data_IF_508047822437
#
_entry.id   IF_508047822437
#
_cell.length_a   1.000
_cell.length_b   1.000
_cell.length_c   1.000
_cell.angle_alpha   90.00
_cell.angle_beta   90.00
_cell.angle_gamma   90.00
#
_symmetry.space_group_name_H-M   'P 1'
#
loop_
_entity.id
_entity.type
_entity.pdbx_description
1 polymer ?
#
# COMPACT_ATOMS: atom_id res chain seq x y z
N UNK A 1 3.87 0.40 2.80
CA UNK A 1 2.71 0.99 2.65
C UNK A 1 1.33 1.50 2.06
N UNK A 2 1.63 1.83 0.35
CA UNK A 2 1.70 1.38 -0.69
C UNK A 2 0.39 0.53 -0.75
N UNK A 3 0.53 -0.99 -0.66
CA UNK A 3 -0.16 -1.77 -0.75
C UNK A 3 -1.52 -1.94 0.23
N UNK A 4 -1.11 -1.64 1.51
CA UNK A 4 -2.22 -1.54 2.23
C UNK A 4 -3.19 -0.31 2.27
N UNK A 5 -2.31 1.19 1.51
CA UNK A 5 -3.23 2.04 1.46
C UNK A 5 -3.92 2.08 0.16
N UNK A 6 -3.41 1.69 -1.08
CA UNK A 6 -4.11 1.04 -1.53
C UNK A 6 -5.33 -0.10 -2.05
N UNK A 7 -5.10 -0.94 -1.20
CA UNK A 7 -5.87 -1.79 -0.78
C UNK A 7 -7.09 -1.54 -0.35
N UNK A 8 -6.63 -0.43 0.85
CA UNK A 8 -7.91 0.59 1.55
C UNK A 8 -8.82 1.51 0.62
N UNK A 9 -7.88 1.72 0.15
CA UNK A 9 -8.44 2.91 -1.02
C UNK A 9 -9.67 1.97 -1.88
N UNK A 10 -9.10 0.94 -2.39
CA UNK A 10 -10.04 -0.08 -3.62
C UNK A 10 -11.42 -0.41 -2.42
N UNK A 11 -11.49 -0.82 -1.30
CA UNK A 11 -12.38 -1.02 -0.44
C UNK A 11 -13.24 -0.27 -0.09
N UNK A 12 -12.89 1.10 0.25
CA UNK A 12 -13.42 2.51 0.13
C UNK A 12 -14.39 2.64 -0.88
N UNK A 13 -13.85 2.69 -2.04
CA UNK A 13 -14.71 2.83 -3.68
C UNK A 13 -15.39 2.01 -3.60
N UNK A 14 -15.44 0.65 -3.32
CA UNK A 14 -16.12 -0.37 -3.48
C UNK A 14 -17.29 -0.30 -2.19
N UNK A 15 -17.39 0.15 -1.41
CA UNK A 15 -18.15 0.38 -0.12
C UNK A 15 -18.87 1.54 -0.65
N UNK A 16 -18.16 2.32 -1.15
CA UNK A 16 -18.92 3.65 -1.60
C UNK A 16 -19.86 3.69 -2.96
N UNK A 17 -19.92 2.92 -3.37
CA UNK A 17 -20.47 2.23 -4.67
C UNK A 17 -21.81 1.72 -4.14
N UNK A 18 -21.66 0.78 -3.53
CA UNK A 18 -23.06 -0.09 -3.10
C UNK A 18 -23.65 0.50 -1.89
N UNK A 19 -23.06 1.79 -0.65
CA UNK A 19 -23.80 2.40 -0.61
C UNK A 19 -24.44 3.49 -1.27
N UNK A 20 -23.88 4.42 -2.24
CA UNK A 20 -24.79 5.36 -3.28
C UNK A 20 -25.90 4.85 -3.43
N UNK A 21 -25.80 3.35 -3.82
CA UNK A 21 -27.32 2.67 -4.50
C UNK A 21 -28.34 2.17 -3.53
N UNK A 22 -27.73 2.27 -1.88
CA UNK A 22 -28.68 2.04 -0.96
C UNK A 22 -29.81 2.82 -0.91
N UNK A 23 -30.96 2.23 -0.37
CA UNK A 23 -32.53 3.69 -0.36
C UNK A 23 -31.96 3.94 1.58
N UNK A 24 -31.17 3.27 1.96
CA UNK A 24 -30.45 4.14 3.44
C UNK A 24 -29.95 5.00 2.94
N UNK A 25 -29.13 5.69 2.04
CA UNK A 25 -28.90 6.80 1.75
C UNK A 25 -29.55 7.75 1.09
N UNK A 26 -30.55 7.22 0.57
CA UNK A 26 -31.35 8.37 -0.17
C UNK A 26 -32.41 9.32 0.86
N UNK A 27 -32.91 8.45 1.94
CA UNK A 27 -33.35 9.20 2.63
C UNK A 27 -32.29 9.96 3.60
N UNK A 28 -31.00 9.96 3.66
CA UNK A 28 -30.38 11.26 4.15
C UNK A 28 -29.84 12.34 2.94
N UNK A 29 -30.29 12.12 2.25
CA UNK A 29 -30.02 13.35 1.11
C UNK A 29 -28.82 13.42 0.77
N UNK A 30 -27.58 12.66 0.88
CA UNK A 30 -26.25 12.90 0.58
C UNK A 30 -25.29 12.43 -0.67
N UNK A 31 -26.39 11.69 -1.26
CA UNK A 31 -25.76 10.89 -2.44
C UNK A 31 -25.03 12.07 -3.41
N UNK A 32 -24.94 13.32 -3.36
CA UNK A 32 -24.22 13.85 -4.35
C UNK A 32 -23.06 14.06 -3.71
N UNK A 33 -23.02 14.41 -2.53
CA UNK A 33 -21.38 14.02 -1.35
C UNK A 33 -20.86 13.40 -1.96
N UNK A 34 -21.28 12.20 -1.62
CA UNK A 34 -20.58 10.63 -1.85
C UNK A 34 -19.93 10.06 -3.22
N UNK A 35 -20.78 10.33 -4.01
CA UNK A 35 -20.55 10.19 -5.35
C UNK A 35 -19.03 11.06 -6.04
N UNK A 36 -18.88 12.65 -5.30
CA UNK A 36 -18.05 12.95 -5.69
C UNK A 36 -16.68 12.98 -4.33
N UNK A 37 -16.73 12.68 -3.26
CA UNK A 37 -16.33 11.23 -2.38
C UNK A 37 -15.49 10.13 -3.57
N UNK A 38 -16.50 9.25 -4.03
CA UNK A 38 -15.66 8.47 -5.15
C UNK A 38 -15.30 8.52 -5.81
N UNK A 39 -15.47 9.71 -6.74
CA UNK A 39 -14.82 10.16 -7.49
C UNK A 39 -13.05 10.33 -7.33
N UNK A 40 -13.19 11.12 -6.39
CA UNK A 40 -11.73 11.66 -5.35
C UNK A 40 -11.35 10.48 -5.01
N UNK A 41 -11.31 9.78 -4.35
CA UNK A 41 -10.94 8.36 -4.01
C UNK A 41 -10.00 7.54 -5.34
N UNK A 42 -11.56 7.54 -6.65
CA UNK A 42 -10.69 6.98 -7.25
C UNK A 42 -9.54 7.52 -8.21
N UNK A 43 -9.50 8.68 -8.27
CA UNK A 43 -8.47 9.89 -8.83
C UNK A 43 -7.17 9.26 -7.98
N UNK A 44 -7.39 9.22 -6.56
CA UNK A 44 -6.27 9.25 -5.94
C UNK A 44 -5.45 8.43 -5.65
N UNK A 45 -6.29 6.81 -5.62
CA UNK A 45 -5.91 5.64 -6.38
C UNK A 45 -5.23 5.64 -7.57
N UNK A 46 -5.17 6.44 -8.22
CA UNK A 46 -4.17 6.21 -9.78
C UNK A 46 -3.24 6.96 -9.42
N UNK A 47 -2.44 7.62 -8.33
CA UNK A 47 -1.21 8.26 -8.19
C UNK A 47 -1.21 7.58 -7.27
N UNK A 48 -1.45 6.84 -5.84
CA UNK A 48 -0.87 6.05 -5.14
C UNK A 48 0.32 5.81 -4.90
N UNK A 49 0.83 4.46 -5.78
CA UNK A 49 2.29 4.04 -6.13
C UNK A 49 3.15 4.99 -6.49
N UNK A 50 2.91 6.12 -7.56
CA UNK A 50 3.88 7.25 -7.58
C UNK A 50 4.18 8.25 -6.45
N UNK A 51 3.02 8.17 -5.57
CA UNK A 51 3.36 9.02 -4.22
C UNK A 51 4.63 7.96 -3.49
N UNK A 52 4.29 6.86 -3.21
CA UNK A 52 4.72 5.88 -2.35
C UNK A 52 6.40 5.62 -2.75
N UNK A 53 6.65 5.38 -4.12
CA UNK A 53 7.66 5.45 -4.49
C UNK A 53 8.31 6.75 -4.05
N UNK A 54 8.22 8.14 -3.59
CA UNK A 54 9.04 9.45 -3.36
C UNK A 54 8.60 9.53 -1.93
N UNK A 55 7.88 9.16 -1.27
CA UNK A 55 7.34 8.66 0.23
C UNK A 55 9.12 9.31 0.96
N UNK A 56 9.86 8.07 0.69
CA UNK A 56 11.55 8.43 1.42
C UNK A 56 11.61 9.28 1.21
N UNK A 57 11.83 9.98 -0.26
CA UNK A 57 12.69 10.83 -0.50
C UNK A 57 12.19 12.41 -0.38
N UNK A 58 11.10 12.52 0.05
CA UNK A 58 10.36 13.67 0.26
C UNK A 58 8.98 13.53 0.94
N UNK A 59 9.67 14.42 2.36
CA UNK A 59 8.74 14.52 3.65
C UNK A 59 7.54 15.03 3.10
N UNK A 60 7.16 15.68 2.53
CA UNK A 60 6.22 16.98 2.13
C UNK A 60 5.02 15.52 1.38
N UNK A 61 5.37 14.46 0.61
CA UNK A 61 4.93 13.33 0.14
C UNK A 61 4.16 12.41 1.46
N UNK A 62 5.22 12.21 2.22
CA UNK A 62 4.64 11.54 3.36
C UNK A 62 4.32 12.03 4.18
N UNK A 63 3.98 12.62 4.41
CA UNK A 63 3.02 13.70 5.13
C UNK A 63 1.63 14.16 4.58
N UNK A 64 1.75 13.85 3.53
CA UNK A 64 0.09 14.15 2.34
C UNK A 64 -0.67 12.60 2.51
N UNK A 65 0.92 11.23 2.32
CA UNK A 65 0.29 9.87 2.46
C UNK A 65 -0.17 9.94 3.88
N UNK A 66 0.04 10.13 5.08
CA UNK A 66 -0.65 10.71 6.18
C UNK A 66 -1.82 10.77 6.80
N UNK A 67 -1.84 12.53 5.80
CA UNK A 67 -2.94 12.60 5.74
C UNK A 67 -4.05 11.79 5.35
N UNK A 68 -4.05 11.45 4.15
CA UNK A 68 -4.91 10.98 3.03
C UNK A 68 -5.00 9.20 3.93
N UNK A 69 -4.31 8.53 4.80
CA UNK A 69 -4.55 7.34 5.51
C UNK A 69 -5.27 7.80 6.36
N UNK A 70 -5.42 8.88 7.35
CA UNK A 70 -6.36 9.21 8.35
C UNK A 70 -7.72 9.24 7.79
N UNK A 71 -7.82 10.77 6.47
CA UNK A 71 -9.14 10.76 6.07
C UNK A 71 -10.14 9.35 5.41
N UNK A 72 -8.55 8.08 5.11
CA UNK A 72 -9.62 7.10 4.84
C UNK A 72 -10.16 6.30 6.06
N UNK A 73 -9.82 6.41 6.99
CA UNK A 73 -10.59 5.97 8.25
C UNK A 73 -11.53 6.40 8.35
N UNK A 74 -12.00 7.82 8.71
CA UNK A 74 -12.78 8.68 8.37
C UNK A 74 -14.03 8.20 7.40
N UNK A 75 -13.63 7.62 6.35
CA UNK A 75 -14.75 7.42 5.62
C UNK A 75 -15.43 5.91 5.84
N UNK A 76 -14.38 5.29 6.28
CA UNK A 76 -14.57 3.99 6.31
C UNK A 76 -16.15 3.93 7.74
N UNK A 77 -15.62 5.13 8.85
CA UNK A 77 -16.38 5.22 10.24
C UNK A 77 -17.96 5.96 9.51
N UNK A 78 -17.48 6.93 8.70
CA UNK A 78 -18.71 7.67 8.52
C UNK A 78 -20.01 6.94 7.57
N UNK A 79 -19.47 6.28 6.52
CA UNK A 79 -20.12 5.27 5.57
C UNK A 79 -21.12 4.41 6.47
N UNK A 80 -20.10 3.31 7.54
CA UNK A 80 -20.92 3.08 8.71
C UNK A 80 -21.95 3.26 10.08
N UNK A 81 -21.54 4.70 9.80
CA UNK A 81 -22.72 5.44 10.72
C UNK A 81 -24.13 5.57 10.21
N UNK A 82 -23.57 6.24 8.68
CA UNK A 82 -24.75 6.70 7.36
C UNK A 82 -25.50 5.38 7.17
N UNK A 83 -24.66 4.12 6.79
CA UNK A 83 -25.87 2.97 6.30
C UNK A 83 -26.63 2.78 7.87
N UNK A 84 -26.13 3.09 9.15
CA UNK A 84 -26.85 2.31 10.32
C UNK A 84 -28.30 3.31 10.37
N UNK A 85 -28.05 4.57 10.21
CA UNK A 85 -28.91 5.96 10.75
C UNK A 85 -29.99 5.54 9.68
N UNK A 86 -29.04 5.34 8.25
CA UNK A 86 -30.07 5.40 6.93
C UNK A 86 -31.35 4.24 7.01
N UNK A 87 -30.52 3.34 7.70
CA UNK A 87 -31.50 2.20 8.13
C UNK A 87 -32.50 1.91 9.12
N UNK A 88 -32.17 2.54 10.04
CA UNK A 88 -33.13 3.08 11.24
C UNK A 88 -34.31 4.17 10.85
N UNK A 89 -34.39 5.37 9.56
CA UNK A 89 -35.06 6.22 9.25
C UNK A 89 -36.22 5.92 8.56
N UNK A 90 -35.41 4.51 7.71
CA UNK A 90 -36.33 3.55 6.73
C UNK A 90 -37.11 2.67 7.38
N UNK A 91 -37.01 2.43 8.27
CA UNK A 91 -37.66 1.24 9.26
C UNK A 91 -38.89 2.19 9.72
N UNK A 92 -38.47 3.51 10.39
CA UNK A 92 -39.83 4.47 11.04
C UNK A 92 -40.37 4.63 10.01
N UNK A 93 -40.29 4.96 8.68
CA UNK A 93 -41.01 5.63 7.52
C UNK A 93 -41.43 4.30 6.47
N UNK A 94 -42.38 3.16 6.59
CA UNK A 94 -42.72 2.17 5.89
C UNK A 94 -43.27 3.15 4.55
N UNK A 95 -42.67 2.44 3.78
CA UNK A 95 -43.16 3.19 2.11
C UNK A 95 -44.99 3.35 2.26
N UNK A 96 -45.53 4.45 1.77
CA UNK A 96 -46.95 4.14 1.54
C UNK A 96 -48.26 3.19 1.09
N UNK A 97 -47.91 2.63 0.54
CA UNK A 97 -48.21 1.00 -0.47
C UNK A 97 -48.69 0.04 0.71
N UNK A 98 -48.27 -0.28 2.42
CA UNK A 98 -48.79 -0.86 3.02
C UNK A 98 -49.63 -0.89 3.93
N UNK A 99 -50.44 0.64 4.34
CA UNK A 99 -50.91 0.78 5.38
C UNK A 99 -52.01 0.84 4.87
N UNK A 100 -52.88 -0.43 5.04
CA UNK A 100 -54.33 -0.51 5.73
C UNK A 100 -54.91 0.64 6.51
N UNK A 101 -55.89 1.34 6.33
CA UNK A 101 -56.58 1.90 6.97
C UNK A 101 -56.85 1.77 8.63
N UNK A 102 -56.46 2.55 9.10
CA UNK A 102 -57.23 2.69 10.33
C UNK A 102 -57.04 4.21 10.73
N UNK A 103 -57.40 4.94 11.22
CA UNK A 103 -57.46 6.19 11.23
C UNK A 103 -56.47 6.82 12.18
N UNK A 104 -56.08 7.83 11.77
CA UNK A 104 -55.17 8.94 11.88
C UNK A 104 -56.05 10.28 12.93
N UNK A 105 -56.73 9.54 14.38
CA UNK A 105 -57.33 10.53 15.10
C UNK A 105 -55.91 10.81 16.08
N UNK A 106 -55.21 12.20 15.56
CA UNK A 106 -54.86 12.95 16.23
C UNK A 106 -52.89 13.29 15.68
N UNK A 107 -52.95 14.48 14.99
CA UNK A 107 -51.98 15.14 14.69
C UNK A 107 -51.07 15.43 15.36
N UNK A 108 -50.20 14.30 16.03
CA UNK A 108 -48.78 15.06 16.67
C UNK A 108 -48.08 15.80 15.49
N UNK A 109 -48.09 16.57 15.28
CA UNK A 109 -46.96 17.35 14.22
C UNK A 109 -45.47 17.16 14.85
N UNK A 110 -45.21 17.27 16.07
CA UNK A 110 -44.00 16.21 16.69
C UNK A 110 -43.14 15.41 16.24
N UNK A 111 -44.27 14.04 15.62
CA UNK A 111 -43.53 13.07 14.88
C UNK A 111 -42.74 12.98 13.70
N UNK A 112 -43.31 14.11 12.56
CA UNK A 112 -42.47 14.35 11.29
C UNK A 112 -41.25 15.04 12.07
N UNK A 113 -40.74 15.32 12.72
CA UNK A 113 -39.31 16.41 13.41
C UNK A 113 -38.48 15.59 14.03
N UNK A 114 -38.63 14.46 14.43
CA UNK A 114 -38.01 13.55 15.13
C UNK A 114 -36.67 13.23 14.60
N UNK A 115 -36.53 13.20 13.33
CA UNK A 115 -36.33 12.56 12.41
C UNK A 115 -35.20 13.53 11.36
N UNK A 116 -35.10 14.69 11.92
CA UNK A 116 -34.29 15.55 11.16
C UNK A 116 -32.85 15.62 11.55
N UNK A 117 -33.02 15.65 13.18
CA UNK A 117 -31.87 15.84 14.14
C UNK A 117 -30.81 14.78 13.83
N UNK A 118 -30.95 13.13 13.91
CA UNK A 118 -30.02 12.50 13.21
C UNK A 118 -29.82 12.14 11.49
N UNK A 119 -30.65 12.74 10.91
CA UNK A 119 -30.17 12.89 9.21
C UNK A 119 -29.48 13.97 9.15
N UNK A 120 -29.65 15.34 9.84
CA UNK A 120 -28.70 16.22 10.01
C UNK A 120 -27.31 15.81 10.29
N UNK A 121 -27.54 15.59 11.62
CA UNK A 121 -25.98 14.69 11.99
C UNK A 121 -25.30 14.10 11.08
N UNK A 122 -25.68 12.81 9.95
CA UNK A 122 -24.90 12.35 9.62
C UNK A 122 -24.72 13.38 7.76
N UNK A 123 -25.46 14.54 8.15
CA UNK A 123 -25.28 14.99 6.14
C UNK A 123 -23.78 15.54 6.60
N UNK A 124 -24.26 16.56 7.82
CA UNK A 124 -22.85 17.23 8.14
C UNK A 124 -21.47 16.24 8.33
N UNK A 125 -21.09 15.44 8.78
CA UNK A 125 -20.47 14.35 8.56
C UNK A 125 -19.82 14.17 7.08
N UNK A 126 -21.02 13.28 6.38
CA UNK A 126 -20.57 13.74 5.07
C UNK A 126 -20.57 14.68 4.41
N UNK A 127 -20.15 15.77 4.72
CA UNK A 127 -20.46 17.13 4.19
C UNK A 127 -18.60 17.55 4.54
N UNK A 128 -18.26 17.07 5.74
CA UNK A 128 -17.04 17.26 6.65
C UNK A 128 -15.88 16.45 5.73
N UNK A 129 -16.15 15.25 5.57
CA UNK A 129 -15.56 13.94 4.89
C UNK A 129 -14.88 14.58 3.55
N UNK A 130 -16.22 15.04 2.60
CA UNK A 130 -16.28 15.45 1.31
C UNK A 130 -15.05 16.52 1.10
N UNK A 131 -15.09 17.76 2.23
CA UNK A 131 -14.58 18.68 2.38
C UNK A 131 -12.81 18.32 2.83
N UNK A 132 -12.75 17.20 3.41
CA UNK A 132 -11.32 16.73 4.35
C UNK A 132 -10.95 16.21 2.74
N UNK A 133 -11.50 15.24 1.82
CA UNK A 133 -10.88 14.77 0.63
C UNK A 133 -10.78 15.53 -0.46
N UNK A 134 -11.57 16.76 -0.77
CA UNK A 134 -11.60 17.64 -1.44
C UNK A 134 -10.26 18.56 -1.10
N UNK A 135 -9.75 18.96 0.10
CA UNK A 135 -8.47 19.42 0.21
C UNK A 135 -7.15 18.50 -0.01
N UNK A 136 -7.18 17.35 0.29
CA UNK A 136 -6.50 16.06 0.01
C UNK A 136 -5.70 15.97 -1.78
N UNK A 137 -6.99 16.07 -2.38
CA UNK A 137 -7.21 16.35 -3.86
C UNK A 137 -6.78 17.64 -4.36
N UNK A 138 -6.68 18.25 -3.67
CA UNK A 138 -6.45 20.30 -4.21
C UNK A 138 -4.87 20.46 -3.27
N UNK A 139 -4.30 19.84 -2.99
CA UNK A 139 -3.28 19.79 -2.58
C UNK A 139 -1.93 20.24 -3.38
N UNK A 140 -1.30 20.30 -3.60
CA UNK A 140 -0.20 21.29 -4.62
C UNK A 140 0.48 19.23 -4.74
N UNK A 141 0.95 19.03 -3.57
CA UNK A 141 1.61 17.97 -3.76
C UNK A 141 0.69 16.60 -4.69
N UNK A 142 -0.74 16.83 -4.78
CA UNK A 142 -1.62 15.86 -5.60
C UNK A 142 -1.25 16.33 -7.51
N UNK A 143 -1.05 17.57 -7.55
CA UNK A 143 -1.11 17.99 -8.56
C UNK A 143 0.37 17.38 -9.40
N UNK A 144 1.37 17.15 -8.59
CA UNK A 144 2.83 17.11 -9.18
C UNK A 144 2.85 15.40 -9.41
N UNK A 145 1.55 14.79 -8.94
CA UNK A 145 1.39 13.58 -9.49
C UNK A 145 0.30 13.13 -11.02
N UNK A 146 -0.60 14.66 -11.41
CA UNK A 146 -1.07 14.84 -12.27
C UNK A 146 -0.23 15.17 -13.74
N UNK A 147 0.97 16.22 -13.24
CA UNK A 147 1.83 17.04 -14.39
C UNK A 147 2.52 16.02 -14.91
N UNK A 148 2.09 14.85 -15.92
CA UNK A 148 3.15 13.98 -16.97
C UNK A 148 4.65 15.01 -16.69
N UNK A 149 4.69 16.25 -16.22
CA UNK A 149 6.29 16.19 -16.58
C UNK A 149 7.42 15.96 -15.43
N UNK A 150 7.50 14.36 -15.70
CA UNK A 150 8.91 14.02 -15.08
C UNK A 150 9.86 15.12 -14.58
N UNK A 151 10.08 15.87 -13.85
CA UNK A 151 11.58 16.17 -13.44
C UNK A 151 12.14 15.48 -14.47
N UNK A 152 13.00 15.90 -15.50
CA UNK A 152 14.08 15.11 -15.92
C UNK A 152 15.14 14.86 -14.80
N UNK A 153 14.94 14.23 -13.83
CA UNK A 153 15.83 13.86 -12.91
C UNK A 153 16.85 13.08 -13.47
N UNK A 154 18.24 13.13 -14.01
CA UNK A 154 19.46 12.47 -14.40
C UNK A 154 18.89 10.61 -13.91
N UNK A 155 18.99 9.92 -15.02
CA UNK A 155 18.47 8.52 -14.69
C UNK A 155 19.02 7.86 -13.63
N UNK A 156 18.35 7.15 -12.73
CA UNK A 156 18.66 6.38 -11.76
C UNK A 156 19.85 5.72 -11.68
N UNK A 157 20.76 6.52 -11.33
CA UNK A 157 22.37 5.62 -10.90
C UNK A 157 21.38 4.72 -9.86
N UNK A 158 21.53 3.26 -10.09
CA UNK A 158 21.82 1.99 -9.39
C UNK A 158 21.95 2.61 -7.99
N UNK A 159 21.63 2.58 -7.03
CA UNK A 159 22.49 3.06 -5.77
C UNK A 159 22.78 1.54 -5.46
N UNK A 160 23.91 1.36 -6.01
CA UNK A 160 24.34 -0.07 -5.63
C UNK A 160 23.89 -0.37 -3.97
N UNK A 161 23.00 -1.60 -3.68
CA UNK A 161 22.88 -1.85 -2.73
C UNK A 161 24.17 -3.09 -2.21
N UNK A 162 25.52 -2.01 -1.91
CA UNK A 162 26.42 -3.10 -1.25
C UNK A 162 26.06 -3.69 0.14
N UNK A 163 25.64 -5.22 0.02
CA UNK A 163 25.51 -5.74 1.27
C UNK A 163 26.82 -5.21 1.86
N UNK A 164 26.90 -5.57 2.92
CA UNK A 164 27.87 -4.67 3.81
C UNK A 164 28.79 -6.26 4.17
N UNK A 165 30.28 -5.62 4.04
CA UNK A 165 31.40 -6.57 4.31
C UNK A 165 31.06 -6.50 5.53
N UNK A 166 30.37 -7.13 6.33
CA UNK A 166 30.35 -7.59 8.40
C UNK A 166 30.78 -8.91 8.39
N UNK A 167 32.10 -8.94 9.66
CA UNK A 167 32.24 -9.60 10.42
C UNK A 167 31.48 -10.89 10.43
N UNK A 168 31.98 -12.42 10.91
CA UNK A 168 31.10 -13.48 10.75
C UNK A 168 30.14 -13.41 12.17
N UNK A 169 28.46 -13.26 11.47
CA UNK A 169 27.77 -12.97 11.87
C UNK A 169 27.77 -13.70 13.61
N UNK A 170 27.19 -13.09 14.79
CA UNK A 170 27.19 -14.00 15.75
C UNK A 170 25.82 -14.81 15.38
N UNK A 171 26.05 -15.70 15.05
CA UNK A 171 24.66 -16.51 14.63
C UNK A 171 24.43 -17.09 15.55
N UNK A 172 23.36 -16.92 16.36
CA UNK A 172 22.69 -18.06 17.66
C UNK A 172 21.26 -18.28 17.17
N UNK A 173 20.99 -19.71 17.91
CA UNK A 173 19.56 -20.35 17.30
C UNK A 173 19.83 -21.78 16.66
N UNK A 174 19.29 -22.61 17.23
CA UNK A 174 18.90 -23.64 16.80
C UNK A 174 18.46 -24.22 15.56
N UNK A 175 17.32 -23.31 15.00
CA UNK A 175 16.88 -23.29 14.21
C UNK A 175 18.10 -23.39 12.57
N UNK A 176 18.71 -22.18 12.86
CA UNK A 176 19.68 -21.62 11.84
C UNK A 176 20.63 -23.21 11.93
N UNK A 177 21.28 -23.86 12.80
CA UNK A 177 22.28 -24.43 12.77
C UNK A 177 21.60 -25.95 11.74
N UNK A 178 20.46 -26.20 12.63
CA UNK A 178 19.94 -27.11 11.55
C UNK A 178 19.74 -26.73 10.02
N UNK A 179 19.20 -25.97 10.05
CA UNK A 179 19.21 -24.95 8.13
C UNK A 179 20.45 -25.13 7.68
N UNK A 180 21.82 -24.69 8.79
CA UNK A 180 23.05 -24.43 7.92
C UNK A 180 23.55 -25.97 7.47
N UNK A 181 23.37 -27.23 8.36
CA UNK A 181 23.72 -28.22 7.92
C UNK A 181 22.71 -29.02 6.90
N UNK A 182 20.99 -28.96 6.85
CA UNK A 182 20.62 -29.43 5.89
C UNK A 182 21.00 -28.60 4.70
N UNK A 183 21.21 -27.60 4.61
CA UNK A 183 21.84 -26.48 3.34
C UNK A 183 23.24 -26.95 3.10
N UNK A 184 23.98 -27.61 3.51
CA UNK A 184 25.35 -28.34 3.76
C UNK A 184 25.04 -29.47 2.73
N UNK A 185 24.07 -30.32 3.39
CA UNK A 185 24.23 -31.45 2.83
C UNK A 185 23.22 -31.77 1.16
N UNK A 186 22.30 -30.71 1.34
CA UNK A 186 22.28 -30.47 -0.25
C UNK A 186 23.09 -29.94 -1.26
N UNK A 187 24.26 -28.86 -0.96
CA UNK A 187 25.26 -28.66 -1.47
C UNK A 187 26.32 -30.07 -1.84
N UNK A 188 25.98 -31.01 -0.65
CA UNK A 188 27.27 -32.24 -1.07
C UNK A 188 26.09 -33.18 -1.62
N UNK A 189 25.19 -33.60 -1.86
CA UNK A 189 24.33 -34.11 -2.43
C UNK A 189 24.24 -34.03 -3.93
N UNK A 190 24.65 -32.88 -4.23
CA UNK A 190 24.74 -32.37 -5.86
C UNK A 190 26.04 -32.07 -6.26
N UNK A 191 26.85 -32.18 -5.56
CA UNK A 191 28.47 -31.71 -6.35
C UNK A 191 28.60 -32.31 -7.47
N UNK A 192 28.43 -33.94 -7.56
CA UNK A 192 28.54 -34.40 -9.28
C UNK A 192 27.88 -33.80 -10.42
N UNK A 193 26.81 -33.00 -9.84
CA UNK A 193 26.22 -32.14 -10.78
C UNK A 193 27.08 -31.04 -11.46
N UNK A 194 27.18 -30.85 -13.21
CA UNK A 194 27.62 -29.37 -13.49
C UNK A 194 27.55 -28.14 -13.24
N UNK A 195 25.82 -28.02 -12.78
CA UNK A 195 25.19 -26.82 -12.37
C UNK A 195 23.78 -26.82 -11.29
N UNK A 196 23.76 -26.63 -10.41
CA UNK A 196 22.54 -26.79 -9.78
C UNK A 196 22.36 -25.50 -8.90
N UNK A 197 21.15 -25.23 -8.41
CA UNK A 197 20.25 -24.14 -8.10
C UNK A 197 19.85 -24.64 -6.53
N UNK A 198 19.94 -23.68 -5.12
CA UNK A 198 19.72 -24.30 -4.48
C UNK A 198 18.99 -22.93 -3.61
N UNK A 199 17.55 -22.90 -3.23
CA UNK A 199 16.47 -21.94 -3.03
C UNK A 199 16.27 -21.88 -1.12
N UNK A 200 16.89 -20.47 -0.71
CA UNK A 200 16.25 -20.50 1.01
C UNK A 200 14.97 -19.36 0.40
N UNK A 201 13.87 -20.15 1.21
CA UNK A 201 12.24 -19.30 1.49
C UNK A 201 12.19 -19.27 2.66
N UNK A 202 11.42 -17.92 2.90
CA UNK A 202 10.84 -17.49 4.43
C UNK A 202 10.44 -16.10 4.06
N UNK A 203 9.77 -16.29 5.38
CA UNK A 203 9.03 -14.44 5.54
C UNK A 203 10.00 -13.18 5.26
N UNK A 204 10.05 -12.43 5.33
CA UNK A 204 11.14 -11.20 5.74
C UNK A 204 11.65 -11.14 6.84
N UNK A 205 12.67 -11.06 7.29
CA UNK A 205 13.18 -10.56 8.26
C UNK A 205 14.26 -12.28 9.02
N UNK A 206 13.82 -13.39 8.37
CA UNK A 206 13.64 -14.40 9.13
C UNK A 206 15.24 -15.37 9.01
N UNK A 207 16.20 -13.99 8.40
CA UNK A 207 17.72 -13.94 8.20
C UNK A 207 18.29 -15.89 7.00
N UNK A 208 17.50 -15.20 6.05
CA UNK A 208 17.72 -16.29 4.75
C UNK A 208 18.99 -15.58 4.38
N UNK A 209 19.40 -14.51 4.15
CA UNK A 209 20.19 -13.85 3.61
C UNK A 209 21.61 -14.34 4.81
N UNK A 210 21.72 -14.21 6.08
CA UNK A 210 22.71 -14.42 6.95
C UNK A 210 22.60 -16.03 7.00
N UNK A 211 21.93 -16.88 6.74
CA UNK A 211 22.38 -18.46 6.64
C UNK A 211 23.21 -18.70 5.25
N UNK A 212 22.64 -17.37 4.06
CA UNK A 212 23.46 -17.71 2.59
C UNK A 212 24.57 -17.21 2.72
N UNK A 213 25.32 -16.39 4.02
CA UNK A 213 26.51 -15.94 3.85
C UNK A 213 27.48 -16.59 4.52
N UNK A 214 26.59 -17.66 5.64
CA UNK A 214 27.38 -18.38 6.59
C UNK A 214 28.07 -19.82 5.78
N UNK A 215 27.42 -20.26 4.74
CA UNK A 215 27.97 -21.34 4.09
C UNK A 215 29.20 -20.78 2.72
N UNK A 216 28.42 -19.30 2.41
CA UNK A 216 30.07 -18.88 1.50
C UNK A 216 30.95 -18.94 1.20
N UNK A 217 31.53 -18.26 2.32
CA UNK A 217 33.30 -19.06 2.65
C UNK A 217 33.34 -20.53 2.52
N UNK A 218 32.61 -21.17 2.77
CA UNK A 218 33.35 -22.91 2.27
C UNK A 218 33.58 -22.71 0.66
N UNK A 219 32.93 -21.72 -0.04
CA UNK A 219 33.30 -22.06 -1.94
C UNK A 219 34.76 -21.03 -2.58
N UNK A 220 36.07 -21.95 -2.60
CA UNK A 220 37.11 -21.08 -2.95
C UNK A 220 36.76 -20.17 -4.49
N UNK A 221 35.94 -19.84 -5.30
CA UNK A 221 35.35 -19.18 -5.99
C UNK A 221 33.42 -18.78 -6.14
N UNK A 222 33.48 -17.19 -5.61
CA UNK A 222 32.33 -17.46 -5.27
C UNK A 222 31.82 -15.98 -5.57
N UNK A 223 30.79 -15.47 -6.00
CA UNK A 223 29.98 -13.98 -6.16
C UNK A 223 29.05 -14.22 -5.19
N UNK A 224 28.87 -12.77 -4.58
CA UNK A 224 28.12 -12.42 -4.01
C UNK A 224 27.25 -11.08 -4.36
N UNK A 225 26.06 -11.00 -4.87
CA UNK A 225 25.12 -10.09 -5.40
C UNK A 225 24.11 -9.81 -5.17
N UNK A 226 23.77 -8.79 -4.94
CA UNK A 226 22.37 -8.14 -4.38
C UNK A 226 21.48 -8.04 -5.63
N UNK A 227 20.57 -8.43 -6.07
CA UNK A 227 19.54 -8.19 -6.93
C UNK A 227 18.06 -7.74 -6.56
N UNK A 228 17.77 -6.42 -6.56
CA UNK A 228 16.55 -5.68 -6.30
C UNK A 228 15.41 -6.16 -7.41
N UNK A 229 14.60 -5.50 -7.14
CA UNK A 229 13.33 -5.47 -8.42
C UNK A 229 13.48 -4.92 -9.64
N UNK A 230 14.21 -3.20 -9.40
CA UNK A 230 14.67 -2.67 -10.20
C UNK A 230 16.56 -3.33 -10.37
N UNK A 231 16.28 -3.66 -11.81
CA UNK A 231 17.95 -4.31 -11.90
C UNK A 231 18.42 -3.88 -13.49
N UNK A 232 19.66 -3.84 -14.08
CA UNK A 232 20.40 -3.69 -14.82
C UNK A 232 21.02 -4.73 -15.24
N UNK A 233 20.56 -5.60 -16.56
CA UNK A 233 21.28 -7.23 -16.77
C UNK A 233 23.01 -6.43 -16.86
N UNK A 234 23.58 -5.01 -18.05
CA UNK A 234 24.71 -5.41 -17.85
C UNK A 234 25.66 -4.60 -16.88
N UNK A 235 25.35 -3.78 -15.68
CA UNK A 235 25.77 -3.90 -14.31
C UNK A 235 25.61 -4.79 -13.46
N UNK A 236 24.67 -5.64 -13.63
CA UNK A 236 24.40 -6.71 -12.68
C UNK A 236 26.06 -7.75 -13.74
N UNK A 237 25.89 -7.91 -14.80
CA UNK A 237 26.90 -8.95 -15.30
C UNK A 237 28.59 -8.43 -15.24
N UNK A 238 28.93 -7.20 -15.31
CA UNK A 238 29.78 -6.27 -14.17
C UNK A 238 30.24 -6.87 -12.90
N UNK A 239 29.22 -6.41 -12.27
CA UNK A 239 29.29 -6.43 -11.13
C UNK A 239 29.66 -8.11 -10.65
N UNK A 240 29.06 -9.46 -11.62
CA UNK A 240 29.65 -10.41 -11.07
C UNK A 240 31.15 -10.81 -11.52
N UNK A 241 31.13 -10.09 -12.73
CA UNK A 241 32.59 -10.78 -13.20
C UNK A 241 34.26 -9.65 -12.08
N UNK A 242 33.52 -8.50 -11.80
CA UNK A 242 34.30 -7.92 -10.66
C UNK A 242 34.57 -9.04 -9.12
N UNK A 243 33.15 -9.27 -9.17
CA UNK A 243 33.20 -10.10 -7.57
C UNK A 243 34.11 -11.74 -8.30
N UNK A 244 34.49 -12.45 -9.20
CA UNK A 244 35.16 -13.75 -9.42
C UNK A 244 36.39 -12.83 -9.30
N UNK A 245 37.04 -12.11 -9.56
CA UNK A 245 38.57 -11.58 -9.84
C UNK A 245 38.84 -11.74 -10.98
N UNK A 246 38.13 -11.35 -12.57
CA UNK A 246 38.31 -11.57 -13.44
C UNK A 246 39.11 -10.05 -13.91
N UNK A 247 40.48 -9.98 -13.49
CA UNK A 247 41.40 -8.80 -14.10
C UNK A 247 40.81 -8.57 -15.37
N UNK A 248 40.13 -7.64 -15.62
CA UNK A 248 40.11 -6.67 -16.60
C UNK A 248 42.16 -5.83 -16.89
N UNK A 249 42.59 -6.56 -17.98
CA UNK A 249 43.70 -5.47 -18.31
C UNK A 249 43.51 -5.08 -19.31
N UNK A 250 42.72 -3.49 -18.70
CA UNK A 250 42.27 -2.28 -19.72
C UNK A 250 42.17 -1.32 -18.47
N UNK A 251 42.91 -0.51 -18.04
CA UNK A 251 43.28 1.00 -18.30
C UNK A 251 42.47 1.90 -18.20
N UNK A 252 41.14 1.28 -17.25
CA UNK A 252 40.44 2.56 -16.56
C UNK A 252 40.52 2.71 -14.83
N UNK A 253 40.93 3.85 -14.42
CA UNK A 253 40.87 4.31 -13.18
C UNK A 253 39.61 4.08 -12.06
N UNK A 254 40.16 3.71 -10.99
CA UNK A 254 39.08 3.43 -9.56
C UNK A 254 38.58 4.49 -9.56
N UNK A 255 37.69 5.91 -9.85
CA UNK A 255 37.28 6.61 -9.86
C UNK A 255 36.21 7.07 -10.75
N UNK A 256 35.29 6.50 -11.58
CA UNK A 256 34.20 6.41 -12.78
C UNK A 256 33.72 5.01 -12.41
N UNK A 257 32.46 5.00 -11.82
CA UNK A 257 31.42 4.35 -11.79
C UNK A 257 30.83 3.64 -10.14
#
# INVERSE_FOLDING_TARGET
>A
MAAVLASLLGSCANKLKDIIIDEAILILGVKKELTEVLRRVELIRCCIYDAEKRRTEEQAVNNWLGQLRDVIYDVDEILDVARCKGSKLLAEHPSPSSRKSVACKGLSVSSCFCNIVPRRDVAVRIRSLHKKIEKIANDKIFSTFNSSTRPTRNGPTSKLIRSSNLVEPNLVGKEIIHSSRKLVDLVLAHKEYKSYKLGIVGTGGVGKTTLAQKIKGSFKIHAWISVSQDYNEVTLLKEVLRNIGVHHEQGETIAEL
#
